data_IF_970523692655
#
_entry.id   IF_970523692655
#
_cell.length_a   1.000
_cell.length_b   1.000
_cell.length_c   1.000
_cell.angle_alpha   90.00
_cell.angle_beta   90.00
_cell.angle_gamma   90.00
#
_symmetry.space_group_name_H-M   'P 1'
#
loop_
_entity.id
_entity.type
_entity.pdbx_description
1 polymer ?
#
# COMPACT_ATOMS: atom_id res chain seq x y z
N UNK A 1 45.87 10.54 26.92
CA UNK A 1 44.78 10.91 26.48
C UNK A 1 43.68 9.87 26.76
N UNK A 2 42.64 10.21 26.99
CA UNK A 2 41.39 9.59 27.21
C UNK A 2 40.73 8.89 25.86
N UNK A 3 40.47 7.94 25.35
CA UNK A 3 39.86 7.55 24.39
C UNK A 3 39.10 6.32 24.22
N UNK A 4 37.65 5.97 25.56
CA UNK A 4 37.15 5.21 25.44
C UNK A 4 36.85 4.48 23.95
N UNK A 5 36.77 2.62 24.01
CA UNK A 5 36.16 2.03 23.24
C UNK A 5 35.45 0.79 23.85
N UNK A 6 34.05 1.15 24.03
CA UNK A 6 33.00 0.64 23.10
C UNK A 6 32.54 -0.63 23.69
N UNK A 7 32.53 -1.47 24.65
CA UNK A 7 31.60 -2.43 25.17
C UNK A 7 30.36 -2.34 24.41
N UNK A 8 29.82 -3.80 23.37
CA UNK A 8 28.72 -4.22 23.46
C UNK A 8 27.91 -3.82 21.82
N UNK A 9 27.54 -4.21 21.17
CA UNK A 9 26.02 -4.23 20.71
C UNK A 9 25.87 -5.51 20.47
N UNK A 10 25.08 -6.16 21.04
CA UNK A 10 24.45 -7.46 20.52
C UNK A 10 23.72 -6.97 18.79
N UNK A 11 24.10 -8.03 17.62
CA UNK A 11 23.83 -7.93 16.76
C UNK A 11 22.19 -8.77 17.10
N UNK A 12 21.39 -8.62 17.62
CA UNK A 12 20.21 -9.16 17.57
C UNK A 12 19.63 -9.19 16.01
N UNK A 13 20.19 -10.19 15.04
CA UNK A 13 19.48 -11.07 13.68
C UNK A 13 18.43 -10.95 13.90
N UNK A 14 17.65 -10.74 14.02
CA UNK A 14 16.20 -11.07 14.20
C UNK A 14 15.34 -10.19 13.93
N UNK A 15 15.48 -10.01 12.39
CA UNK A 15 14.62 -9.66 11.26
C UNK A 15 13.71 -10.59 10.47
N UNK A 16 13.72 -12.20 10.93
CA UNK A 16 12.63 -13.04 10.85
C UNK A 16 11.41 -12.13 12.00
N UNK A 17 10.94 -11.42 11.53
CA UNK A 17 10.02 -10.55 11.81
C UNK A 17 9.04 -10.52 10.19
N UNK A 18 8.15 -12.13 10.45
CA UNK A 18 7.55 -12.34 8.99
C UNK A 18 6.71 -11.02 8.71
N UNK A 19 6.60 -10.65 7.68
CA UNK A 19 6.08 -9.49 6.88
C UNK A 19 4.94 -9.77 6.99
N UNK A 20 3.48 -11.18 7.80
CA UNK A 20 2.81 -11.37 7.74
C UNK A 20 1.70 -10.52 8.42
N UNK A 21 2.07 -9.70 9.38
CA UNK A 21 1.30 -8.70 10.34
C UNK A 21 1.68 -7.61 9.35
N UNK A 22 2.48 -7.05 9.23
CA UNK A 22 2.16 -5.59 8.04
C UNK A 22 1.72 -5.73 6.72
N UNK A 23 1.93 -7.13 6.17
CA UNK A 23 1.04 -7.55 4.76
C UNK A 23 -0.29 -7.37 5.40
N UNK A 24 -0.85 -7.74 5.86
CA UNK A 24 -2.71 -7.64 6.01
C UNK A 24 -2.89 -6.43 6.46
N UNK A 25 -1.83 -5.67 7.58
CA UNK A 25 -2.65 -4.50 7.95
C UNK A 25 -2.14 -3.57 6.77
N UNK A 26 -1.02 -3.56 5.59
CA UNK A 26 -1.06 -2.91 4.77
C UNK A 26 -2.47 -3.05 3.41
N UNK A 27 -2.65 -4.63 3.26
CA UNK A 27 -3.21 -4.77 2.20
C UNK A 27 -4.94 -3.84 2.69
N UNK A 28 -5.39 -4.32 4.03
CA UNK A 28 -6.69 -3.68 4.01
C UNK A 28 -6.18 -1.54 4.35
N UNK A 29 -5.49 -1.53 4.52
CA UNK A 29 -4.86 0.17 4.10
C UNK A 29 -5.39 0.27 2.89
N UNK A 30 -4.43 0.02 2.16
CA UNK A 30 -4.65 -0.30 0.48
C UNK A 30 -6.36 -0.14 0.02
N UNK A 31 -6.51 -1.24 0.33
CA UNK A 31 -8.36 -1.46 0.06
C UNK A 31 -8.78 -0.21 0.21
N UNK A 32 -8.86 0.43 1.77
CA UNK A 32 -9.59 1.63 2.20
C UNK A 32 -9.04 2.48 1.46
N UNK A 33 -8.03 2.82 1.35
CA UNK A 33 -7.53 4.41 0.25
C UNK A 33 -7.89 4.32 -1.03
N UNK A 34 -8.10 3.08 -1.07
CA UNK A 34 -8.58 2.57 -2.84
C UNK A 34 -10.41 3.05 -2.82
N UNK A 35 -11.62 2.57 -1.93
CA UNK A 35 -12.75 2.73 -1.64
C UNK A 35 -13.04 4.07 -1.18
N UNK A 36 -11.90 5.04 -0.43
CA UNK A 36 -12.13 6.40 -0.39
C UNK A 36 -11.73 7.49 -1.65
N UNK A 37 -11.04 6.76 -2.64
CA UNK A 37 -10.66 7.46 -3.66
C UNK A 37 -11.84 7.06 -4.54
N UNK A 38 -12.99 6.12 -4.77
CA UNK A 38 -13.71 5.85 -6.22
C UNK A 38 -14.87 6.63 -5.01
N UNK A 39 -15.30 6.74 -4.09
CA UNK A 39 -16.04 7.46 -2.49
C UNK A 39 -16.34 9.31 -2.91
N UNK A 40 -15.07 9.44 -2.98
CA UNK A 40 -14.47 11.22 -2.83
C UNK A 40 -14.92 11.73 -4.19
N UNK A 41 -15.87 12.60 -3.69
CA UNK A 41 -16.01 13.81 -4.87
C UNK A 41 -15.75 14.57 -5.30
N UNK A 42 -13.95 14.77 -4.76
CA UNK A 42 -13.13 15.40 -5.43
C UNK A 42 -12.35 15.24 -6.36
N UNK A 43 -12.51 13.74 -6.75
CA UNK A 43 -11.66 12.85 -7.12
C UNK A 43 -12.41 12.56 -8.83
N UNK A 44 -12.96 14.03 -9.50
CA UNK A 44 -13.39 13.13 -10.66
C UNK A 44 -12.89 12.35 -12.13
N UNK A 45 -12.94 11.21 -11.15
CA UNK A 45 -12.44 9.73 -11.86
C UNK A 45 -13.79 8.93 -12.96
N UNK A 46 -12.85 9.30 -13.88
CA UNK A 46 -13.71 8.89 -15.26
C UNK A 46 -14.70 7.13 -14.84
N UNK A 47 -15.84 6.80 -15.22
CA UNK A 47 -16.00 5.68 -15.55
C UNK A 47 -15.49 4.80 -15.21
N UNK A 48 -14.07 4.57 -16.42
CA UNK A 48 -13.45 3.66 -16.43
C UNK A 48 -12.45 3.08 -15.41
N UNK A 49 -12.02 4.22 -14.76
CA UNK A 49 -11.31 4.02 -13.42
C UNK A 49 -12.03 3.83 -12.39
N UNK A 50 -13.22 4.33 -12.21
CA UNK A 50 -14.24 3.58 -11.17
C UNK A 50 -14.37 2.33 -11.23
N UNK A 51 -14.73 1.49 -12.74
CA UNK A 51 -14.83 0.19 -12.47
C UNK A 51 -13.42 -0.66 -12.35
N UNK A 52 -12.68 0.39 -12.72
CA UNK A 52 -11.04 -0.14 -12.60
C UNK A 52 -10.61 -0.81 -11.02
N UNK A 53 -11.25 0.68 -9.85
CA UNK A 53 -10.85 0.68 -8.73
C UNK A 53 -12.18 -0.41 -7.74
N UNK A 54 -13.64 -0.64 -8.40
CA UNK A 54 -14.01 -1.34 -7.44
C UNK A 54 -13.52 -3.17 -7.65
N UNK A 55 -13.25 -3.50 -9.04
CA UNK A 55 -12.34 -4.59 -9.67
C UNK A 55 -11.00 -4.73 -8.63
N UNK A 56 -10.57 -3.70 -8.36
CA UNK A 56 -9.16 -3.66 -7.66
C UNK A 56 -9.82 -4.35 -5.80
N UNK A 57 -10.75 -3.55 -5.64
CA UNK A 57 -11.53 -3.83 -4.20
C UNK A 57 -11.76 -5.44 -4.39
N UNK A 58 -12.63 -5.91 -4.92
CA UNK A 58 -13.18 -7.22 -5.03
C UNK A 58 -11.64 -8.39 -5.26
N UNK A 59 -11.05 -8.07 -6.19
CA UNK A 59 -9.90 -8.98 -6.28
C UNK A 59 -9.14 -8.66 -4.93
N UNK A 60 -9.42 -7.99 -4.15
CA UNK A 60 -7.85 -7.66 -3.13
C UNK A 60 -8.52 -8.38 -1.70
N UNK A 61 -9.93 -8.10 -1.81
CA UNK A 61 -10.72 -9.46 -0.78
C UNK A 61 -10.82 -10.81 -1.04
N UNK A 62 -10.83 -10.76 -1.80
CA UNK A 62 -10.68 -12.17 -2.74
C UNK A 62 -9.12 -12.61 -2.02
N UNK A 63 -8.07 -12.11 -2.53
CA UNK A 63 -6.81 -12.30 -1.97
C UNK A 63 -6.58 -12.29 -0.64
N UNK A 64 -7.41 -11.86 -0.01
CA UNK A 64 -7.52 -12.02 1.64
C UNK A 64 -8.10 -12.94 2.16
N UNK A 65 -8.94 -13.66 1.84
CA UNK A 65 -9.76 -14.20 1.81
C UNK A 65 -9.25 -15.71 1.67
N UNK A 66 -8.20 -15.67 0.60
CA UNK A 66 -7.17 -16.90 0.28
C UNK A 66 -5.86 -16.67 0.98
N UNK A 67 -5.86 -15.50 1.74
CA UNK A 67 -4.71 -15.59 2.80
C UNK A 67 -3.40 -15.52 1.94
N UNK A 68 -3.98 -14.77 0.23
CA UNK A 68 -2.75 -14.71 -0.77
C UNK A 68 -2.20 -12.77 -0.39
N UNK A 69 -1.56 -12.37 0.91
CA UNK A 69 -1.44 -10.87 1.26
C UNK A 69 -0.53 -10.33 0.07
N UNK A 70 0.43 -10.92 -0.31
CA UNK A 70 1.47 -10.55 -1.01
C UNK A 70 0.42 -9.98 -2.48
N UNK A 71 -0.55 -11.08 -3.13
CA UNK A 71 -1.55 -10.90 -4.15
C UNK A 71 -1.89 -9.31 -3.87
N UNK A 72 -2.58 -9.32 -2.41
CA UNK A 72 -3.73 -8.08 -2.25
C UNK A 72 -2.64 -7.15 -2.34
N UNK A 73 -1.38 -6.85 -1.08
CA UNK A 73 -0.20 -5.54 -1.62
C UNK A 73 0.00 -5.43 -2.80
N UNK A 74 -0.21 -6.22 -3.84
CA UNK A 74 0.52 -6.01 -4.75
C UNK A 74 -0.21 -5.08 -6.01
N UNK A 75 -1.81 -5.85 -6.67
CA UNK A 75 -2.93 -5.33 -6.51
C UNK A 75 -3.27 -3.89 -6.59
N UNK A 76 -3.46 -4.12 -4.97
CA UNK A 76 -4.03 -2.62 -4.33
C UNK A 76 -2.94 -1.56 -4.68
N UNK A 77 -1.16 -1.91 -4.35
CA UNK A 77 -0.41 -0.67 -4.48
C UNK A 77 -0.18 0.05 -5.95
N UNK A 78 -0.31 -0.88 -7.07
CA UNK A 78 -0.31 -0.86 -8.13
C UNK A 78 -1.49 0.01 -8.65
N UNK A 79 -2.68 -0.32 -8.12
CA UNK A 79 -3.77 0.50 -8.16
C UNK A 79 -3.90 2.10 -8.06
N UNK A 80 -3.10 2.00 -6.24
CA UNK A 80 -3.09 3.62 -5.91
C UNK A 80 -2.06 4.13 -6.43
N UNK A 81 -0.88 3.64 -6.82
CA UNK A 81 0.11 4.42 -7.97
C UNK A 81 -0.46 4.99 -9.05
N UNK A 82 -1.60 3.95 -10.06
CA UNK A 82 -2.10 4.49 -10.93
C UNK A 82 -3.22 5.86 -10.28
N UNK A 83 -3.85 5.56 -9.53
CA UNK A 83 -4.68 7.08 -9.37
C UNK A 83 -3.81 8.26 -9.33
N UNK A 84 -2.81 7.79 -8.58
CA UNK A 84 -1.85 8.97 -8.49
C UNK A 84 -1.67 9.90 -9.53
N UNK A 85 -0.86 8.80 -10.55
CA UNK A 85 -0.65 9.05 -11.66
C UNK A 85 -1.58 9.71 -12.77
N UNK A 86 -2.53 8.93 -12.27
CA UNK A 86 -4.07 9.62 -12.92
C UNK A 86 -4.67 11.25 -12.22
N UNK A 87 -4.05 11.34 -10.96
CA UNK A 87 -4.26 12.84 -10.38
C UNK A 87 -3.08 13.40 -10.35
N UNK A 88 -2.62 13.27 -10.40
CA UNK A 88 -0.78 14.04 -10.92
C UNK A 88 -0.55 14.59 -12.04
N UNK A 89 -1.94 14.72 -12.49
CA UNK A 89 -2.15 15.97 -14.10
C UNK A 89 -2.45 17.58 -13.45
N UNK A 90 -2.31 17.54 -11.87
CA UNK A 90 -2.12 18.84 -11.66
C UNK A 90 -1.02 19.48 -10.85
N UNK A 91 -0.32 18.60 -10.63
CA UNK A 91 0.84 19.42 -9.39
C UNK A 91 2.21 19.19 -10.11
N UNK A 92 1.96 19.99 -11.54
CA UNK A 92 2.92 20.70 -12.39
C UNK A 92 2.96 22.09 -12.74
N UNK A 93 3.81 22.71 -11.31
CA UNK A 93 3.72 24.45 -11.70
C UNK A 93 4.68 24.37 -12.73
N UNK A 94 4.34 25.52 -13.62
CA UNK A 94 4.85 26.95 -13.78
C UNK A 94 3.71 27.95 -14.67
#
# INVERSE_FOLDING_TARGET
MKRTALTGLFLSAALLASPVFAADDLCAANIKTIENANTSSSTNLSPENKTMLEKTVKNAKAAQAQNDEKKCVEITTKTITALKNTGSGSEGTK
#
